data_IF_653355999824
#
_entry.id   IF_653355999824
#
_cell.length_a   1.000
_cell.length_b   1.000
_cell.length_c   1.000
_cell.angle_alpha   90.00
_cell.angle_beta   90.00
_cell.angle_gamma   90.00
#
_symmetry.space_group_name_H-M   'P 1'
#
loop_
_entity.id
_entity.type
_entity.pdbx_description
1 polymer ?
#
# COMPACT_ATOMS: atom_id res chain seq x y z
N UNK A 1 28.32 -8.16 15.52
CA UNK A 1 28.17 -6.47 14.88
C UNK A 1 27.21 -7.57 13.75
N UNK A 2 26.07 -6.91 13.70
CA UNK A 2 25.08 -7.51 12.67
C UNK A 2 25.39 -6.18 11.66
N UNK A 3 25.70 -6.66 10.22
CA UNK A 3 25.72 -5.36 8.89
C UNK A 3 24.83 -5.21 8.72
N UNK A 4 24.81 -4.39 8.49
CA UNK A 4 23.94 -2.70 8.42
C UNK A 4 23.37 -3.37 7.45
N UNK A 5 21.79 -3.74 6.89
CA UNK A 5 21.25 -4.24 6.12
C UNK A 5 20.46 -3.09 5.51
N UNK A 6 20.88 -2.63 4.16
CA UNK A 6 20.51 -1.65 3.09
C UNK A 6 19.31 -1.85 2.93
N UNK A 7 18.70 -3.31 2.70
CA UNK A 7 17.47 -3.33 2.20
C UNK A 7 16.96 -4.75 2.83
N UNK A 8 15.41 -4.55 3.15
CA UNK A 8 14.79 -5.99 3.39
C UNK A 8 14.02 -5.93 2.77
N UNK A 9 13.29 -7.59 2.38
CA UNK A 9 12.24 -7.79 1.11
C UNK A 9 11.49 -7.93 2.35
N UNK A 10 10.03 -7.40 2.55
CA UNK A 10 8.76 -7.88 3.39
C UNK A 10 7.95 -8.90 2.88
N UNK A 11 7.75 -8.82 1.33
CA UNK A 11 6.73 -9.67 0.60
C UNK A 11 7.55 -9.99 -0.78
N UNK A 12 8.04 -11.72 -0.65
CA UNK A 12 8.30 -12.20 -2.37
C UNK A 12 7.66 -13.03 -2.79
N UNK A 13 6.39 -12.44 -3.80
CA UNK A 13 5.33 -12.62 -4.72
C UNK A 13 5.61 -13.86 -5.30
N UNK A 14 7.24 -14.39 -5.79
CA UNK A 14 7.46 -15.30 -6.49
C UNK A 14 7.02 -16.68 -5.52
N UNK A 15 7.08 -16.63 -4.11
CA UNK A 15 6.60 -17.44 -3.03
C UNK A 15 5.04 -17.72 -3.08
N UNK A 16 4.65 -18.69 -3.09
CA UNK A 16 2.63 -18.85 -2.71
C UNK A 16 2.70 -18.55 -1.77
N UNK A 17 3.07 -18.55 -0.19
CA UNK A 17 2.96 -18.69 1.13
C UNK A 17 2.48 -16.69 1.41
N UNK A 18 3.50 -15.71 0.30
CA UNK A 18 3.58 -14.46 0.50
C UNK A 18 2.01 -14.08 -0.36
N UNK A 19 1.65 -14.50 -1.38
CA UNK A 19 0.20 -14.66 -1.63
C UNK A 19 -1.01 -14.65 -0.43
N UNK A 20 -0.78 -15.97 0.05
CA UNK A 20 -1.83 -16.43 1.20
C UNK A 20 -2.18 -15.32 2.42
N UNK A 21 -0.65 -15.12 2.38
CA UNK A 21 -0.39 -13.76 3.83
C UNK A 21 -2.15 -12.78 3.04
N UNK A 22 -1.92 -12.07 2.27
CA UNK A 22 -2.91 -11.32 1.67
C UNK A 22 -4.71 -11.68 1.67
N UNK A 23 -5.76 -10.69 1.92
CA UNK A 23 -6.71 -10.72 1.47
C UNK A 23 -7.37 -9.70 0.69
N UNK A 24 -8.40 -10.03 -0.06
CA UNK A 24 -8.62 -8.68 -1.02
C UNK A 24 -10.25 -8.47 -0.77
N UNK A 25 -10.24 -7.00 -0.50
CA UNK A 25 -11.75 -6.47 -0.31
C UNK A 25 -12.15 -5.37 -1.38
N UNK A 26 -13.57 -5.90 -1.57
CA UNK A 26 -13.85 -4.83 -3.07
C UNK A 26 -15.21 -4.22 -2.24
N UNK A 27 -15.56 -3.22 -2.68
CA UNK A 27 -17.16 -2.38 -2.32
C UNK A 27 -18.09 -3.27 -2.13
N UNK A 28 -18.22 -4.55 -3.04
CA UNK A 28 -19.15 -5.37 -3.42
C UNK A 28 -19.79 -6.00 -1.56
N UNK A 29 -18.80 -6.14 -0.70
CA UNK A 29 -19.14 -6.57 0.63
C UNK A 29 -19.52 -5.24 1.39
N UNK A 30 -19.56 -4.13 0.94
CA UNK A 30 -20.80 -3.16 1.19
C UNK A 30 -21.76 -2.39 0.07
N UNK A 31 -22.20 -3.45 -0.98
CA UNK A 31 -23.37 -3.57 -1.58
C UNK A 31 -22.63 -2.96 -2.74
N UNK A 32 -21.53 -2.71 -2.98
CA UNK A 32 -21.11 -1.83 -4.44
C UNK A 32 -20.95 -3.36 -5.47
N UNK A 33 -20.33 -2.49 -6.56
CA UNK A 33 -20.37 -3.43 -8.08
C UNK A 33 -19.12 -3.72 -8.96
N UNK A 34 -18.09 -3.50 -7.96
CA UNK A 34 -16.46 -3.44 -8.60
C UNK A 34 -16.15 -5.11 -7.94
N UNK A 35 -15.53 -5.52 -8.88
CA UNK A 35 -15.20 -6.73 -8.97
C UNK A 35 -13.75 -6.86 -9.05
N UNK A 36 -12.72 -8.00 -8.16
CA UNK A 36 -11.27 -7.79 -8.02
C UNK A 36 -11.10 -9.61 -8.45
N UNK A 37 -10.35 -9.66 -8.33
CA UNK A 37 -9.14 -11.24 -8.13
C UNK A 37 -7.69 -10.53 -7.59
N UNK A 38 -7.30 -11.73 -6.84
CA UNK A 38 -5.87 -11.28 -5.90
C UNK A 38 -5.38 -12.75 -6.86
N UNK A 39 -4.48 -13.10 -7.38
CA UNK A 39 -4.18 -14.50 -7.92
C UNK A 39 -2.51 -13.96 -8.27
N UNK A 40 -1.92 -15.42 -8.46
CA UNK A 40 -0.30 -15.49 -8.96
C UNK A 40 -0.59 -15.70 -10.60
N UNK A 41 0.43 -15.34 -10.96
CA UNK A 41 0.26 -15.89 -12.48
C UNK A 41 1.40 -16.95 -12.96
N UNK A 42 1.73 -17.73 -13.90
CA UNK A 42 2.26 -18.81 -13.96
C UNK A 42 4.09 -18.23 -14.17
N UNK A 43 4.15 -17.00 -14.10
CA UNK A 43 5.67 -16.18 -13.96
C UNK A 43 6.02 -16.36 -12.38
N UNK A 44 5.23 -16.50 -11.26
CA UNK A 44 5.29 -16.26 -9.58
C UNK A 44 5.23 -14.86 -9.71
N UNK A 45 4.43 -13.97 -10.36
CA UNK A 45 4.25 -12.59 -9.62
C UNK A 45 2.46 -12.56 -8.93
N UNK A 46 2.30 -11.83 -8.26
CA UNK A 46 1.27 -11.27 -7.94
C UNK A 46 0.39 -10.86 -8.83
N UNK A 47 -0.87 -10.79 -8.96
CA UNK A 47 -1.81 -10.15 -9.95
C UNK A 47 -2.81 -9.53 -9.19
N UNK A 48 -3.08 -8.42 -9.08
CA UNK A 48 -4.46 -7.62 -8.72
C UNK A 48 -4.87 -7.65 -9.63
N UNK A 49 -6.08 -7.40 -10.52
CA UNK A 49 -6.60 -7.29 -11.46
C UNK A 49 -8.46 -7.68 -11.58
N UNK A 50 -9.03 -6.32 -12.13
CA UNK A 50 -10.42 -6.56 -11.83
C UNK A 50 -10.87 -5.37 -12.78
N UNK A 51 -12.60 -4.90 -12.40
CA UNK A 51 -13.18 -4.31 -12.86
C UNK A 51 -13.81 -3.11 -11.79
N UNK A 52 -13.73 -2.09 -12.12
CA UNK A 52 -13.91 -0.80 -10.92
C UNK A 52 -15.29 -0.15 -11.51
N UNK A 53 -16.38 -0.34 -11.01
CA UNK A 53 -17.45 0.46 -10.96
C UNK A 53 -18.08 1.15 -9.88
N UNK A 54 -18.43 2.33 -10.42
CA UNK A 54 -18.64 4.02 -9.73
C UNK A 54 -20.51 4.01 -9.64
N UNK A 55 -20.62 2.82 -10.31
CA UNK A 55 -22.56 2.68 -10.11
C UNK A 55 -22.79 2.65 -8.87
N UNK A 56 -24.24 3.26 -8.25
CA UNK A 56 -24.75 3.00 -6.68
C UNK A 56 -25.52 1.90 -7.27
N UNK A 57 -25.68 1.25 -6.30
CA UNK A 57 -26.87 0.00 -6.42
C UNK A 57 -28.57 0.72 -6.43
N UNK A 58 -29.34 0.27 -6.80
CA UNK A 58 -30.39 0.62 -6.81
C UNK A 58 -31.08 0.40 -5.52
N UNK A 59 -31.45 1.27 -4.39
CA UNK A 59 -32.50 1.02 -3.19
C UNK A 59 -31.31 0.52 -2.05
N UNK A 60 -29.97 1.11 -2.24
CA UNK A 60 -28.90 0.40 -1.41
C UNK A 60 -28.60 1.94 -0.53
N UNK A 61 -28.31 2.13 1.13
CA UNK A 61 -27.87 2.77 1.85
C UNK A 61 -26.53 3.51 1.28
N UNK A 62 -26.01 2.38 0.16
CA UNK A 62 -24.29 2.92 -0.26
C UNK A 62 -24.34 4.64 -0.87
N UNK A 63 -23.45 5.20 -0.21
CA UNK A 63 -23.61 6.80 -0.65
C UNK A 63 -22.14 6.65 -1.45
N UNK A 64 -20.91 5.55 -1.45
CA UNK A 64 -19.75 5.54 -2.30
C UNK A 64 -19.41 4.39 -2.75
N UNK A 65 -19.65 4.00 -3.93
CA UNK A 65 -18.76 2.62 -4.55
C UNK A 65 -17.68 3.25 -5.72
N UNK A 66 -17.18 2.28 -6.26
CA UNK A 66 -16.11 2.28 -7.32
C UNK A 66 -14.23 1.74 -6.54
N UNK A 67 -14.25 1.05 -5.09
CA UNK A 67 -12.97 -0.06 -4.86
C UNK A 67 -12.76 -1.27 -4.69
N UNK A 68 -11.57 -1.11 -5.40
CA UNK A 68 -10.88 -2.90 -4.62
C UNK A 68 -9.87 -2.72 -4.29
N UNK A 69 -9.55 -3.15 -3.05
CA UNK A 69 -8.31 -3.35 -2.34
C UNK A 69 -7.51 -4.68 -2.12
N UNK A 70 -6.24 -5.00 -1.64
CA UNK A 70 -5.99 -5.87 -1.03
C UNK A 70 -4.73 -5.75 -0.52
N UNK A 71 -4.77 -6.18 1.06
CA UNK A 71 -4.41 -5.99 2.22
C UNK A 71 -3.65 -7.06 2.20
N UNK A 72 -1.97 -7.24 3.36
CA UNK A 72 -1.33 -8.44 4.14
C UNK A 72 -2.46 -8.02 5.31
N UNK A 73 -2.12 -9.16 5.77
CA UNK A 73 -2.69 -10.20 7.00
C UNK A 73 -2.14 -9.51 8.02
N UNK A 74 -2.27 -9.14 9.39
CA UNK A 74 -1.41 -9.01 10.43
C UNK A 74 -1.39 -10.28 11.30
N UNK A 75 0.01 -10.69 11.26
CA UNK A 75 0.44 -11.94 12.15
C UNK A 75 0.56 -11.77 13.41
N UNK A 76 0.09 -12.81 14.14
CA UNK A 76 0.12 -12.59 16.01
C UNK A 76 1.51 -13.81 16.56
N UNK A 77 1.66 -13.13 17.39
CA UNK A 77 2.73 -14.17 17.97
C UNK A 77 2.30 -14.93 18.71
N UNK A 78 2.33 -15.87 19.67
CA UNK A 78 2.10 -16.87 20.54
C UNK A 78 1.56 -16.35 21.74
N UNK A 79 1.89 -14.81 22.04
CA UNK A 79 0.86 -14.37 22.77
C UNK A 79 -0.37 -13.73 22.72
N UNK A 80 -0.62 -13.99 21.45
CA UNK A 80 -1.59 -12.74 20.59
C UNK A 80 -1.22 -11.06 20.41
N UNK A 81 0.08 -10.92 20.37
CA UNK A 81 0.61 -9.78 20.28
C UNK A 81 0.70 -9.65 19.02
N UNK A 82 0.35 -8.41 18.20
CA UNK A 82 0.57 -8.41 16.65
C UNK A 82 1.91 -8.36 16.31
N UNK A 83 2.53 -8.76 15.75
CA UNK A 83 3.94 -9.12 14.96
C UNK A 83 4.15 -8.23 14.13
N UNK A 84 5.04 -7.05 13.95
CA UNK A 84 5.01 -6.20 13.38
C UNK A 84 6.57 -5.87 12.64
N UNK A 85 6.59 -5.92 11.63
CA UNK A 85 7.58 -4.93 10.69
C UNK A 85 8.34 -4.05 11.15
N UNK A 86 9.37 -4.01 11.75
CA UNK A 86 10.37 -3.22 12.40
C UNK A 86 11.08 -2.95 11.02
N UNK A 87 10.50 -1.24 10.63
CA UNK A 87 11.43 -0.70 9.96
C UNK A 87 12.09 0.52 10.26
N UNK A 88 12.81 0.97 11.66
CA UNK A 88 13.39 2.07 11.89
C UNK A 88 14.46 2.19 11.34
N UNK A 89 15.14 1.57 10.73
CA UNK A 89 16.50 1.38 10.30
C UNK A 89 16.50 2.00 8.87
N UNK A 90 15.03 2.08 7.82
CA UNK A 90 15.04 2.29 6.53
C UNK A 90 14.18 3.59 6.35
N UNK A 91 14.43 4.23 5.34
CA UNK A 91 13.34 5.57 5.10
C UNK A 91 12.72 5.50 3.62
N UNK A 92 12.60 4.01 3.21
CA UNK A 92 11.58 4.07 2.27
C UNK A 92 10.88 2.77 1.50
N UNK A 93 9.49 2.28 1.27
CA UNK A 93 9.36 1.38 0.81
C UNK A 93 9.94 1.16 -0.86
N UNK A 94 10.32 0.32 -0.96
CA UNK A 94 10.64 -0.21 -2.74
C UNK A 94 9.70 -1.29 -3.11
N UNK A 95 8.84 -0.99 -4.48
CA UNK A 95 7.80 -2.24 -5.02
C UNK A 95 8.76 -2.29 -6.61
N UNK A 96 8.61 -3.57 -6.83
CA UNK A 96 8.10 -3.83 -8.58
C UNK A 96 7.55 -4.03 -9.06
N UNK A 97 6.52 -3.12 -9.83
CA UNK A 97 5.20 -3.36 -10.67
C UNK A 97 5.20 -3.22 -11.43
N UNK A 98 4.13 -3.85 -12.35
CA UNK A 98 3.57 -3.26 -13.63
C UNK A 98 2.05 -3.16 -13.56
N UNK A 99 2.28 -2.00 -13.67
CA UNK A 99 0.60 -1.76 -13.89
C UNK A 99 -0.49 -1.06 -15.38
N UNK A 100 -1.15 -0.49 -15.05
CA UNK A 100 -1.97 -0.32 -16.25
C UNK A 100 -2.11 1.35 -16.40
N UNK A 101 -1.59 1.95 -15.94
CA UNK A 101 -1.65 3.47 -16.31
C UNK A 101 -2.82 4.11 -14.86
N UNK A 102 -3.03 3.78 -14.31
CA UNK A 102 -4.35 4.04 -12.88
C UNK A 102 -2.93 4.43 -11.57
N UNK A 103 -3.57 5.35 -10.78
CA UNK A 103 -3.51 5.56 -9.39
C UNK A 103 -3.61 4.70 -8.43
N UNK A 104 -2.68 4.14 -7.96
CA UNK A 104 -2.97 3.25 -6.64
C UNK A 104 -2.85 3.81 -5.35
N UNK A 105 -3.49 3.73 -4.38
CA UNK A 105 -3.09 4.30 -2.91
C UNK A 105 -2.16 3.04 -2.13
N UNK A 106 -1.49 3.21 -1.82
CA UNK A 106 -0.30 2.39 -0.86
C UNK A 106 -0.88 3.10 0.73
N UNK A 107 -1.16 2.10 1.35
CA UNK A 107 -2.07 2.12 2.65
C UNK A 107 -1.00 1.31 3.90
N UNK A 108 -0.20 2.17 4.66
CA UNK A 108 0.31 1.29 5.66
C UNK A 108 -0.53 1.65 7.05
N UNK A 109 -0.64 -0.03 7.71
CA UNK A 109 -1.11 0.38 8.83
C UNK A 109 -0.22 0.05 10.12
N UNK A 110 0.04 0.55 11.09
CA UNK A 110 1.05 1.02 12.26
C UNK A 110 0.24 -0.05 13.45
N UNK A 111 1.71 -0.51 14.37
CA UNK A 111 0.61 -0.01 15.43
C UNK A 111 0.99 1.35 16.44
N UNK A 112 -0.14 1.97 16.08
CA UNK A 112 -0.52 3.15 16.13
C UNK A 112 -1.25 3.43 17.54
N UNK A 113 -1.65 4.32 18.77
CA UNK A 113 -2.49 4.68 19.67
C UNK A 113 -3.76 4.14 19.28
N UNK A 114 -4.26 4.43 18.32
CA UNK A 114 -5.80 3.73 17.24
C UNK A 114 -5.36 2.94 16.38
N UNK A 115 -6.14 1.51 16.22
CA UNK A 115 -6.18 0.74 14.83
C UNK A 115 -6.58 0.88 13.95
N UNK A 116 -7.45 2.38 13.58
CA UNK A 116 -7.88 3.02 12.41
C UNK A 116 -7.06 3.95 11.76
N UNK A 117 -5.65 4.23 12.07
CA UNK A 117 -5.05 5.31 11.81
C UNK A 117 -3.97 3.61 10.27
N UNK A 118 -4.30 4.65 9.60
CA UNK A 118 -3.41 4.78 7.67
C UNK A 118 -2.58 5.73 7.73
N UNK A 119 -1.27 4.99 7.50
CA UNK A 119 -0.60 5.81 6.97
C UNK A 119 -0.83 5.67 5.20
N UNK A 120 -1.05 6.20 4.25
CA UNK A 120 -1.15 6.51 2.90
C UNK A 120 -0.23 7.47 1.62
N UNK A 121 0.30 6.90 0.97
CA UNK A 121 1.05 7.35 -0.23
C UNK A 121 0.05 6.99 -1.93
N UNK A 122 0.40 7.51 -2.98
CA UNK A 122 -0.30 7.32 -3.96
C UNK A 122 1.22 6.98 -4.88
N UNK A 123 1.00 6.23 -5.63
CA UNK A 123 1.96 5.99 -6.98
C UNK A 123 1.16 6.06 -8.24
N UNK A 124 1.70 6.22 -9.46
CA UNK A 124 1.31 6.26 -10.65
C UNK A 124 1.97 5.09 -11.41
N UNK A 125 1.13 4.36 -11.98
CA UNK A 125 1.72 3.46 -12.99
C UNK A 125 1.98 3.74 -14.92
N UNK A 126 2.75 3.61 -15.36
CA UNK A 126 2.95 3.91 -16.51
C UNK A 126 2.34 3.37 -18.01
N UNK A 127 1.54 2.02 -17.30
CA UNK A 127 0.46 1.66 -18.44
C UNK A 127 0.93 0.35 -19.50
N UNK A 128 1.92 -0.19 -18.91
CA UNK A 128 3.18 -1.45 -19.36
C UNK A 128 3.36 -1.27 -20.49
N UNK A 129 4.09 -2.00 -20.88
CA UNK A 129 3.87 -3.51 -20.91
C UNK A 129 5.64 -3.85 -19.57
N UNK A 130 5.99 -2.81 -19.34
CA UNK A 130 7.36 -2.70 -18.77
C UNK A 130 7.12 -2.87 -17.28
N UNK A 131 8.18 -3.60 -16.21
CA UNK A 131 8.18 -3.40 -15.32
C UNK A 131 9.05 -1.96 -14.74
N UNK A 132 8.18 -1.49 -13.18
CA UNK A 132 8.79 -0.19 -12.93
C UNK A 132 9.46 -0.74 -11.23
N UNK A 133 9.87 -0.03 -10.97
CA UNK A 133 10.55 0.32 -9.63
C UNK A 133 10.09 1.86 -9.29
N UNK A 134 8.78 1.59 -8.35
CA UNK A 134 8.07 2.77 -7.84
C UNK A 134 8.89 3.05 -6.26
N UNK A 135 9.39 3.79 -6.19
CA UNK A 135 10.32 4.43 -4.52
C UNK A 135 9.92 5.22 -3.64
N UNK A 136 8.77 4.73 -2.52
CA UNK A 136 8.53 5.86 -2.13
C UNK A 136 8.58 6.04 -0.18
N UNK A 137 9.26 7.58 -0.40
CA UNK A 137 9.96 7.51 0.91
C UNK A 137 8.89 7.35 1.91
N UNK A 138 9.48 7.48 3.64
CA UNK A 138 8.37 7.45 4.25
C UNK A 138 7.42 9.13 4.40
N UNK A 139 8.19 9.42 4.41
CA UNK A 139 8.27 11.14 4.39
C UNK A 139 7.11 11.61 3.08
N UNK A 140 6.17 10.86 2.39
CA UNK A 140 5.69 10.54 1.40
C UNK A 140 4.31 10.04 2.30
N UNK A 141 4.35 9.56 3.26
CA UNK A 141 2.89 8.96 3.69
C UNK A 141 2.12 10.56 4.67
N UNK A 142 1.16 9.97 4.24
CA UNK A 142 0.23 10.88 5.11
C UNK A 142 -0.54 10.05 5.99
N UNK A 143 -0.85 10.58 7.14
CA UNK A 143 -1.86 10.14 8.45
C UNK A 143 -3.44 10.35 8.31
N UNK A 144 -3.74 9.46 8.12
CA UNK A 144 -5.72 9.67 7.81
C UNK A 144 -6.26 8.45 8.86
N UNK A 145 -7.28 9.09 9.16
CA UNK A 145 -7.82 7.98 10.41
C UNK A 145 -9.52 8.39 9.73
N UNK A 146 -10.19 7.18 9.51
CA UNK A 146 -11.63 6.93 9.10
C UNK A 146 -11.74 7.81 7.56
N UNK A 147 -10.52 7.74 7.00
CA UNK A 147 -10.96 8.67 6.08
C UNK A 147 -10.53 9.99 6.01
N UNK A 148 -10.19 10.44 7.17
CA UNK A 148 -10.27 12.16 7.28
C UNK A 148 -8.45 12.26 7.74
N UNK A 149 -8.20 13.35 6.96
CA UNK A 149 -6.39 13.65 7.31
C UNK A 149 -6.24 14.07 8.40
N UNK A 150 -5.70 13.53 9.37
CA UNK A 150 -4.93 14.15 10.42
C UNK A 150 -4.08 15.19 10.76
N UNK A 151 -4.30 16.54 11.06
CA UNK A 151 -3.40 17.43 11.30
C UNK A 151 -1.93 17.55 11.71
N UNK A 152 -2.11 16.32 13.14
CA UNK A 152 -0.89 15.90 13.47
C UNK A 152 -0.06 14.41 13.07
N UNK A 153 0.75 14.47 12.13
CA UNK A 153 1.53 13.86 11.52
C UNK A 153 2.68 13.13 12.51
N UNK A 154 2.80 11.74 12.30
CA UNK A 154 3.62 10.94 13.02
C UNK A 154 4.58 10.24 12.41
N UNK A 155 5.50 9.91 12.50
CA UNK A 155 6.48 8.83 12.09
C UNK A 155 5.82 7.31 12.34
N UNK A 156 6.15 6.38 11.48
CA UNK A 156 5.76 4.94 11.47
C UNK A 156 7.52 4.13 11.30
N UNK A 157 7.55 3.43 12.80
CA UNK A 157 8.68 2.93 12.82
C UNK A 157 8.21 0.95 12.59
N UNK A 158 6.58 1.21 12.60
CA UNK A 158 6.68 -0.03 12.36
C UNK A 158 5.16 -0.71 11.74
N UNK A 159 5.33 -1.53 10.44
CA UNK A 159 4.36 -2.08 9.69
C UNK A 159 3.92 -3.21 10.32
N UNK A 160 2.77 -2.88 10.46
CA UNK A 160 1.66 -3.99 10.80
C UNK A 160 0.76 -5.23 9.87
N UNK A 161 0.43 -3.71 8.99
CA UNK A 161 -0.15 -4.09 7.42
C UNK A 161 0.19 -3.11 7.14
N UNK A 162 0.65 -3.83 5.11
CA UNK A 162 0.63 -2.91 4.16
C UNK A 162 -0.63 -3.69 2.69
N UNK A 163 -1.51 -2.58 1.95
CA UNK A 163 -2.21 -2.64 1.13
C UNK A 163 -2.08 -2.04 -0.02
N UNK A 164 -2.99 -2.44 -1.17
CA UNK A 164 -3.06 -1.62 -1.92
C UNK A 164 -4.30 -1.10 -2.40
N UNK A 165 -4.74 0.06 -2.53
CA UNK A 165 -6.19 0.27 -2.98
C UNK A 165 -6.07 1.05 -4.30
N UNK A 166 -7.23 0.62 -4.96
CA UNK A 166 -7.76 1.28 -6.17
C UNK A 166 -9.25 2.16 -5.95
N UNK A 167 -9.02 3.34 -6.06
CA UNK A 167 -10.44 3.85 -5.86
C UNK A 167 -10.15 5.53 -6.50
N UNK A 168 -9.80 5.18 -7.56
CA UNK A 168 -9.42 6.56 -8.55
C UNK A 168 -10.85 7.09 -9.59
N UNK A 169 -12.31 6.86 -9.01
CA UNK A 169 -13.57 6.83 -9.98
C UNK A 169 -13.90 7.20 -11.64
N UNK A 170 -12.28 5.77 -11.52
CA UNK A 170 -12.65 5.45 -13.10
C UNK A 170 -13.19 4.17 -13.51
N UNK A 171 -14.50 4.45 -13.55
CA UNK A 171 -14.89 3.21 -14.20
C UNK A 171 -14.15 2.15 -15.27
N UNK A 172 -13.92 0.89 -15.32
CA UNK A 172 -13.71 -0.04 -15.80
C UNK A 172 -12.29 -0.79 -15.15
N UNK A 173 -11.49 -1.94 -16.56
CA UNK A 173 -10.71 -2.68 -16.47
C UNK A 173 -9.61 -2.12 -15.52
N UNK A 174 -8.96 -2.85 -13.86
CA UNK A 174 -7.61 -2.73 -14.19
C UNK A 174 -6.72 -3.97 -14.22
N UNK A 175 -5.11 -3.18 -14.22
CA UNK A 175 -4.45 -4.96 -13.96
C UNK A 175 -2.86 -4.35 -12.77
N UNK A 176 -2.49 -5.02 -12.00
CA UNK A 176 -1.53 -4.66 -11.44
C UNK A 176 -1.00 -5.89 -11.02
N UNK A 177 0.24 -5.92 -11.74
CA UNK A 177 0.85 -6.76 -11.32
C UNK A 177 2.48 -6.58 -10.01
N UNK A 178 2.59 -7.51 -9.74
CA UNK A 178 3.60 -6.79 -8.23
C UNK A 178 4.56 -8.30 -8.08
N UNK A 179 5.75 -8.13 -8.49
CA UNK A 179 6.81 -8.66 -8.48
C UNK A 179 7.40 -9.10 -6.14
N UNK A 180 7.75 -7.74 -6.02
CA UNK A 180 8.40 -7.94 -4.48
C UNK A 180 8.05 -6.30 -3.97
N UNK A 181 8.00 -6.49 -2.53
CA UNK A 181 8.16 -5.10 -1.69
C UNK A 181 8.82 -5.61 -0.64
N UNK A 182 9.79 -4.16 -1.09
CA UNK A 182 10.91 -4.00 0.25
C UNK A 182 11.37 -2.84 0.69
N UNK A 183 11.66 -2.97 2.02
CA UNK A 183 11.80 -1.42 2.64
C UNK A 183 13.50 -1.10 2.36
N UNK A 184 13.75 -0.30 2.24
CA UNK A 184 15.49 0.04 1.80
C UNK A 184 15.87 1.51 2.33
N UNK A 185 17.14 1.22 3.12
CA UNK A 185 17.83 2.63 3.12
C UNK A 185 18.33 3.54 2.22
N UNK A 186 18.01 4.71 1.99
CA UNK A 186 18.10 5.38 0.80
C UNK A 186 19.10 6.02 1.27
N UNK A 187 20.51 5.29 0.72
CA UNK A 187 21.75 6.44 1.12
C UNK A 187 21.85 8.03 1.20
N UNK A 188 21.14 8.74 0.64
CA UNK A 188 21.36 10.09 0.05
C UNK A 188 19.69 10.95 0.30
N UNK A 189 19.06 10.53 1.14
CA UNK A 189 17.84 11.56 1.26
C UNK A 189 18.10 12.34 2.84
N UNK A 190 17.91 13.55 2.84
CA UNK A 190 17.92 14.03 4.38
C UNK A 190 16.52 13.90 5.01
N UNK A 191 17.38 13.05 6.12
CA UNK A 191 16.01 12.11 6.96
C UNK A 191 15.20 13.60 7.45
N UNK A 192 15.14 14.55 7.27
CA UNK A 192 14.25 16.01 8.13
C UNK A 192 14.25 16.73 6.89
N UNK A 193 13.05 17.16 6.86
CA UNK A 193 12.78 18.58 5.95
C UNK A 193 13.67 19.59 6.57
N UNK A 194 14.62 19.91 5.81
CA UNK A 194 15.05 21.25 5.98
C UNK A 194 14.06 22.58 5.71
N UNK A 195 13.79 23.82 7.09
CA UNK A 195 12.81 24.49 6.89
C UNK A 195 14.17 25.61 6.15
N UNK A 196 13.46 25.72 4.82
CA UNK A 196 14.28 27.18 3.80
C UNK A 196 13.59 27.98 4.47
N UNK A 197 14.48 28.69 5.55
CA UNK A 197 13.98 29.96 5.02
C UNK A 197 14.57 30.77 4.53
N UNK A 198 13.00 30.86 3.69
CA UNK A 198 13.56 32.09 2.55
C UNK A 198 14.34 33.56 3.69
N UNK A 199 15.77 33.98 3.31
CA UNK A 199 15.93 35.23 3.69
C UNK A 199 15.43 35.83 2.57
N UNK A 200 14.07 36.92 3.54
CA UNK A 200 13.32 37.49 2.48
C UNK A 200 14.72 38.83 2.27
N UNK A 201 15.17 39.07 1.26
CA UNK A 201 15.83 40.27 0.92
C UNK A 201 14.76 41.81 0.17
#
# INVERSE_FOLDING_TARGET
MERLKYEEVLWDFRKKEALEQWTLITDEQFGGLSRAEFVQNPGGQAVFKGNISTELPPASSVKYSGMCSIRAQPTWDWKGDVEANDITDYDGIVMRVRGDGRTYALNVQTKSVRDDDIHQSFFHTRGGPLWDIVKVPFTKFVLTNAGFLQDQQMAFPRIRTLGFTLADWNTGPFHLEIDYIKVVLFMYQPKFFSYHYLSKV
#
